data_IF_917121172165
#
_entry.id   IF_917121172165
#
_cell.length_a   1.000
_cell.length_b   1.000
_cell.length_c   1.000
_cell.angle_alpha   90.00
_cell.angle_beta   90.00
_cell.angle_gamma   90.00
#
_symmetry.space_group_name_H-M   'P 1'
#
loop_
_entity.id
_entity.type
_entity.pdbx_description
1 polymer ?
#
# COMPACT_ATOMS: atom_id res chain seq x y z
N UNK A 1 10.63 15.22 72.87
CA UNK A 1 9.32 14.88 71.99
C UNK A 1 9.08 16.23 70.98
N UNK A 2 8.51 17.13 71.41
CA UNK A 2 8.62 18.41 70.51
C UNK A 2 9.71 18.54 69.07
N UNK A 3 10.65 18.44 69.67
CA UNK A 3 11.97 18.89 68.62
C UNK A 3 11.89 17.47 67.46
N UNK A 4 11.65 16.22 67.86
CA UNK A 4 11.72 15.04 66.73
C UNK A 4 10.39 15.43 65.50
N UNK A 5 8.98 15.87 66.32
CA UNK A 5 7.90 15.99 65.63
C UNK A 5 7.80 17.39 64.73
N UNK A 6 8.80 18.31 64.99
CA UNK A 6 8.73 19.26 64.09
C UNK A 6 9.87 19.00 63.26
N UNK A 7 11.04 17.84 63.38
CA UNK A 7 11.81 17.96 62.50
C UNK A 7 11.18 16.57 61.40
N UNK A 8 10.22 15.87 61.61
CA UNK A 8 9.50 15.11 60.76
C UNK A 8 8.64 15.60 60.08
N UNK A 9 7.63 17.17 60.75
CA UNK A 9 7.16 17.75 59.67
C UNK A 9 7.73 18.76 58.87
N UNK A 10 9.21 18.84 58.89
CA UNK A 10 9.71 19.96 58.14
C UNK A 10 10.25 18.80 57.08
N UNK A 11 10.47 17.51 57.26
CA UNK A 11 11.41 16.52 56.55
C UNK A 11 10.22 16.26 55.25
N UNK A 12 8.70 16.01 55.41
CA UNK A 12 7.07 16.00 54.71
C UNK A 12 6.85 17.11 53.84
N UNK A 13 7.43 18.26 54.89
CA UNK A 13 7.34 19.35 53.52
C UNK A 13 7.67 19.46 52.62
N UNK A 14 9.66 19.40 52.70
CA UNK A 14 10.05 19.05 51.80
C UNK A 14 9.90 18.36 51.24
N UNK A 15 9.89 16.89 51.13
CA UNK A 15 9.26 16.11 50.48
C UNK A 15 8.00 16.36 49.18
N UNK A 16 7.07 16.77 50.06
CA UNK A 16 5.77 17.17 48.56
C UNK A 16 6.61 18.02 48.28
N UNK A 17 7.13 19.21 48.10
CA UNK A 17 7.77 20.53 47.30
C UNK A 17 8.47 19.64 46.51
N UNK A 18 9.22 18.86 46.95
CA UNK A 18 10.32 18.06 45.87
C UNK A 18 9.59 17.17 44.82
N UNK A 19 8.33 16.20 45.48
CA UNK A 19 7.23 15.69 44.91
C UNK A 19 6.72 16.87 43.64
N UNK A 20 6.35 17.44 44.19
CA UNK A 20 5.18 18.88 43.19
C UNK A 20 6.08 19.55 42.24
N UNK A 21 7.42 19.86 42.31
CA UNK A 21 8.55 20.12 41.74
C UNK A 21 8.88 19.06 40.33
N UNK A 22 9.08 17.87 40.35
CA UNK A 22 9.57 16.71 39.43
C UNK A 22 8.23 16.51 38.91
N UNK A 23 7.18 16.80 39.20
CA UNK A 23 5.68 16.34 38.62
C UNK A 23 5.55 17.48 38.00
N UNK A 24 5.68 18.27 37.99
CA UNK A 24 5.34 19.93 36.78
C UNK A 24 6.59 19.93 35.87
N UNK A 25 8.04 19.24 35.77
CA UNK A 25 8.76 19.26 34.68
C UNK A 25 8.65 18.58 34.00
N UNK A 26 7.95 16.81 34.73
CA UNK A 26 7.36 15.82 33.56
C UNK A 26 6.51 16.34 32.63
N UNK A 27 5.10 16.86 33.03
CA UNK A 27 3.68 16.89 32.18
C UNK A 27 3.98 18.53 31.43
N UNK A 28 5.55 19.09 31.71
CA UNK A 28 5.82 20.45 30.62
C UNK A 28 6.88 19.85 29.32
N UNK A 29 7.33 18.52 29.61
CA UNK A 29 8.03 18.06 28.43
C UNK A 29 7.16 17.53 27.81
N UNK A 30 6.36 16.60 28.22
CA UNK A 30 5.83 15.66 27.55
C UNK A 30 4.54 16.13 26.22
N UNK A 31 3.93 18.12 27.26
CA UNK A 31 3.29 18.64 26.33
C UNK A 31 4.02 19.15 25.26
N UNK A 32 5.31 19.62 25.53
CA UNK A 32 6.07 19.95 24.44
C UNK A 32 6.42 18.81 23.03
N UNK A 33 6.23 17.86 23.76
CA UNK A 33 6.84 16.70 22.60
C UNK A 33 5.48 16.35 22.25
N UNK A 34 4.14 16.39 22.66
CA UNK A 34 3.09 16.19 22.23
C UNK A 34 2.59 17.15 20.99
N UNK A 35 3.14 18.54 21.98
CA UNK A 35 2.97 19.78 20.74
C UNK A 35 3.84 20.03 19.74
N UNK A 36 4.90 20.01 19.58
CA UNK A 36 6.05 19.63 18.66
C UNK A 36 5.71 18.56 17.63
N UNK A 37 5.30 17.29 17.86
CA UNK A 37 5.16 16.46 16.94
C UNK A 37 3.49 16.21 16.06
N UNK A 38 2.42 16.55 17.05
CA UNK A 38 1.23 16.92 16.04
C UNK A 38 1.21 18.11 15.09
N UNK A 39 0.42 18.10 13.87
CA UNK A 39 -0.08 19.70 13.23
C UNK A 39 -1.27 19.98 14.41
N UNK A 40 -1.11 21.49 14.28
CA UNK A 40 -1.68 22.39 14.83
C UNK A 40 -3.43 21.79 14.70
N UNK A 41 -4.06 21.27 13.72
CA UNK A 41 -5.36 21.17 12.98
C UNK A 41 -5.52 19.85 14.30
N UNK A 42 -4.90 18.65 14.55
CA UNK A 42 -4.93 17.60 15.04
C UNK A 42 -4.70 17.55 16.86
N UNK A 43 -4.15 18.73 16.74
CA UNK A 43 -3.88 19.19 18.20
C UNK A 43 -5.27 19.87 19.00
N UNK A 44 -5.68 20.56 17.63
CA UNK A 44 -7.22 20.77 18.01
C UNK A 44 -8.33 19.47 18.40
N UNK A 45 -8.43 19.14 17.23
CA UNK A 45 -9.31 17.48 17.64
C UNK A 45 -9.08 17.15 18.56
N UNK A 46 -8.07 16.54 18.96
CA UNK A 46 -7.47 15.89 20.64
C UNK A 46 -7.92 16.92 21.41
N UNK A 47 -7.56 18.37 21.82
CA UNK A 47 -8.01 18.99 22.83
C UNK A 47 -9.72 19.03 22.79
N UNK A 48 -10.21 19.14 21.98
CA UNK A 48 -11.74 19.52 22.10
C UNK A 48 -12.52 18.08 22.57
N UNK A 49 -11.75 16.89 22.25
CA UNK A 49 -12.13 15.80 23.01
C UNK A 49 -11.80 14.69 23.88
N UNK A 50 -10.49 15.43 24.50
CA UNK A 50 -9.91 15.39 26.07
C UNK A 50 -11.00 15.46 26.93
N UNK A 51 -11.98 16.17 26.91
CA UNK A 51 -12.93 16.04 28.28
C UNK A 51 -14.26 14.70 27.93
N UNK A 52 -14.29 13.94 27.31
CA UNK A 52 -15.17 13.41 27.03
C UNK A 52 -14.38 11.89 27.63
N UNK A 53 -13.23 11.85 27.74
CA UNK A 53 -12.50 10.59 28.06
C UNK A 53 -12.53 10.37 29.62
N UNK A 54 -12.37 9.13 30.27
CA UNK A 54 -12.44 9.46 31.71
C UNK A 54 -10.66 8.97 32.37
N UNK A 55 -9.78 9.27 31.41
CA UNK A 55 -8.13 9.38 31.40
C UNK A 55 -7.89 10.38 31.48
N UNK A 56 -6.70 10.82 32.34
CA UNK A 56 -6.29 11.72 32.83
C UNK A 56 -5.29 12.53 31.37
N UNK A 57 -4.92 13.70 31.14
CA UNK A 57 -4.86 14.23 29.99
C UNK A 57 -3.36 14.14 29.98
N UNK A 58 -2.56 13.43 30.73
CA UNK A 58 -0.87 12.81 31.26
C UNK A 58 -0.85 11.34 30.96
N UNK A 59 -1.88 10.47 31.28
CA UNK A 59 -2.03 9.33 31.16
C UNK A 59 -2.29 8.82 29.77
N UNK A 60 -0.99 9.23 28.81
CA UNK A 60 -0.87 8.48 27.29
C UNK A 60 -1.46 6.87 27.63
N UNK A 61 -0.75 6.30 28.04
CA UNK A 61 -1.24 4.74 28.22
C UNK A 61 -2.75 4.26 28.29
N UNK A 62 -3.29 4.98 29.37
CA UNK A 62 -5.07 5.33 29.17
C UNK A 62 -5.35 5.83 27.80
N UNK A 63 -4.87 7.01 27.51
CA UNK A 63 -5.44 7.53 26.10
C UNK A 63 -5.35 6.64 24.97
N UNK A 64 -3.95 5.96 24.69
CA UNK A 64 -4.32 4.59 23.85
C UNK A 64 -5.02 3.15 23.84
N UNK A 65 -5.67 3.75 25.23
CA UNK A 65 -6.32 2.48 25.25
C UNK A 65 -8.06 2.85 25.12
N UNK A 66 -8.16 4.01 24.95
CA UNK A 66 -9.67 4.63 24.79
C UNK A 66 -10.40 4.67 23.03
N UNK A 67 -10.29 3.61 22.89
CA UNK A 67 -10.84 3.20 21.61
C UNK A 67 -12.27 4.18 21.28
N UNK A 68 -13.05 4.55 21.77
CA UNK A 68 -14.25 5.67 21.20
C UNK A 68 -12.93 7.14 21.50
N UNK A 69 -12.17 7.56 22.45
CA UNK A 69 -11.60 8.48 21.87
C UNK A 69 -10.42 8.54 20.50
N UNK A 70 -10.05 7.50 20.47
CA UNK A 70 -9.23 7.20 19.15
C UNK A 70 -10.13 7.42 18.05
N UNK A 71 -11.42 7.01 17.76
CA UNK A 71 -12.24 6.87 17.15
C UNK A 71 -12.67 8.67 16.65
N UNK A 72 -13.45 9.15 17.79
CA UNK A 72 -13.97 10.45 17.62
C UNK A 72 -12.66 11.74 17.27
N UNK A 73 -11.37 11.49 17.45
CA UNK A 73 -9.87 11.76 17.27
C UNK A 73 -10.03 11.66 15.79
N UNK A 74 -9.73 10.42 15.46
CA UNK A 74 -9.94 10.11 13.76
C UNK A 74 -11.02 10.58 12.62
N UNK A 75 -12.10 10.96 13.00
CA UNK A 75 -13.24 11.55 12.52
C UNK A 75 -12.68 12.84 12.64
N UNK A 76 -12.88 13.06 13.57
CA UNK A 76 -12.55 14.91 13.70
C UNK A 76 -11.63 15.50 12.69
N UNK A 77 -10.41 14.51 12.51
CA UNK A 77 -9.20 14.98 12.49
C UNK A 77 -9.22 14.27 10.32
N UNK A 78 -10.20 13.29 10.10
CA UNK A 78 -10.77 13.48 8.59
C UNK A 78 -11.52 14.65 7.85
N UNK A 79 -12.63 14.89 9.02
CA UNK A 79 -13.32 15.53 8.26
C UNK A 79 -12.90 17.23 8.43
N UNK A 80 -11.80 17.37 8.85
CA UNK A 80 -11.32 19.24 9.21
C UNK A 80 -9.73 19.18 9.04
N UNK A 81 -8.57 18.17 9.23
CA UNK A 81 -7.64 18.68 8.45
C UNK A 81 -7.35 18.30 7.19
N UNK A 82 -5.94 18.10 6.14
CA UNK A 82 -6.04 17.83 5.30
C UNK A 82 -4.99 16.78 5.21
N UNK A 83 -5.46 15.90 4.11
CA UNK A 83 -4.67 14.35 4.12
C UNK A 83 -3.54 14.41 4.85
N UNK A 84 -2.31 15.22 4.19
CA UNK A 84 -0.83 15.02 4.65
C UNK A 84 -1.28 15.15 6.36
N UNK A 85 -1.96 16.01 6.69
CA UNK A 85 -1.41 16.01 8.09
C UNK A 85 -2.29 15.04 8.50
N UNK A 86 -3.54 14.41 8.54
CA UNK A 86 -4.03 13.67 8.90
C UNK A 86 -2.88 12.24 8.67
N UNK A 87 -2.06 12.14 7.95
CA UNK A 87 -1.32 10.76 7.80
C UNK A 87 -0.60 11.41 8.49
N UNK A 88 0.46 12.03 8.52
CA UNK A 88 1.21 12.93 9.58
C UNK A 88 0.59 12.66 10.97
N UNK A 89 -0.26 12.96 11.64
CA UNK A 89 -0.87 12.88 13.06
C UNK A 89 -0.92 11.36 13.25
N UNK A 90 -1.50 10.36 12.38
CA UNK A 90 -1.46 8.66 12.52
C UNK A 90 0.03 8.18 12.59
N UNK A 91 1.16 8.52 12.07
CA UNK A 91 2.37 8.88 11.35
C UNK A 91 3.24 8.57 13.10
N UNK A 92 2.68 9.72 13.51
CA UNK A 92 3.11 10.09 14.97
C UNK A 92 2.78 9.56 15.98
N UNK A 93 1.18 9.71 16.08
CA UNK A 93 0.41 8.63 17.02
C UNK A 93 1.15 7.10 17.31
N UNK A 94 1.29 6.46 15.91
CA UNK A 94 1.78 5.05 16.04
C UNK A 94 3.15 4.69 15.95
N UNK A 95 4.24 6.02 15.94
CA UNK A 95 5.81 5.88 16.40
C UNK A 95 5.97 6.18 17.65
N UNK A 96 5.26 7.25 17.99
CA UNK A 96 5.42 8.28 18.84
C UNK A 96 4.46 8.31 20.23
N UNK A 97 3.30 8.61 19.94
CA UNK A 97 2.59 8.47 20.82
C UNK A 97 2.22 7.24 21.94
N UNK A 98 1.17 6.40 21.08
CA UNK A 98 1.03 5.15 21.05
C UNK A 98 1.42 3.88 19.83
N UNK A 99 2.77 3.32 20.50
CA UNK A 99 3.73 2.73 19.69
C UNK A 99 2.89 1.30 19.74
N UNK A 100 2.80 1.21 18.22
CA UNK A 100 1.66 -0.15 17.29
C UNK A 100 3.37 -0.60 16.21
N UNK A 101 2.85 -2.03 16.40
CA UNK A 101 3.82 -2.78 14.93
C UNK A 101 3.37 -2.35 13.65
N UNK A 102 4.38 -1.78 13.14
CA UNK A 102 4.37 -1.10 11.71
C UNK A 102 4.58 -2.34 10.85
N UNK A 103 3.29 -2.19 9.68
CA UNK A 103 3.56 -3.41 8.60
C UNK A 103 4.61 -3.01 7.58
N UNK A 104 5.11 -3.67 7.34
CA UNK A 104 6.29 -3.94 6.21
C UNK A 104 6.37 -4.65 5.07
N UNK A 105 5.56 -5.08 4.23
CA UNK A 105 5.48 -6.50 3.33
C UNK A 105 6.09 -6.27 2.04
N UNK A 106 7.28 -4.73 1.61
CA UNK A 106 7.37 -4.40 0.32
C UNK A 106 8.36 -5.03 0.18
N UNK A 107 9.25 -6.12 1.08
CA UNK A 107 9.96 -6.95 0.99
C UNK A 107 9.38 -8.53 0.13
N UNK A 108 8.38 -8.56 1.21
CA UNK A 108 7.67 -10.05 0.79
C UNK A 108 7.09 -10.15 -1.11
N UNK A 109 6.36 -8.46 -0.99
CA UNK A 109 5.64 -8.15 -2.40
C UNK A 109 6.89 -8.15 -3.68
N UNK A 110 7.86 -7.80 -3.56
CA UNK A 110 8.95 -8.21 -4.13
C UNK A 110 9.53 -9.63 -4.42
N UNK A 111 9.76 -10.43 -3.42
CA UNK A 111 10.11 -11.80 -3.80
C UNK A 111 9.34 -12.45 -4.50
N UNK A 112 7.90 -12.35 -4.04
CA UNK A 112 6.33 -13.38 -4.70
C UNK A 112 6.25 -13.21 -6.43
N UNK A 113 6.55 -11.81 -6.72
CA UNK A 113 6.62 -10.88 -7.87
C UNK A 113 7.73 -11.56 -8.56
N UNK A 114 8.81 -11.81 -8.68
CA UNK A 114 10.16 -11.94 -8.89
C UNK A 114 10.09 -13.40 -9.22
N UNK A 115 9.53 -14.52 -7.84
CA UNK A 115 9.37 -16.04 -8.17
C UNK A 115 8.12 -16.42 -9.03
N UNK A 116 7.50 -15.34 -9.38
CA UNK A 116 6.44 -15.92 -10.59
C UNK A 116 6.39 -15.60 -11.99
N UNK A 117 7.92 -14.66 -11.67
CA UNK A 117 8.10 -14.12 -13.04
C UNK A 117 9.13 -15.28 -13.41
N UNK A 118 10.19 -15.53 -12.13
CA UNK A 118 10.87 -16.92 -12.52
C UNK A 118 10.20 -18.12 -12.80
N UNK A 119 9.27 -18.78 -12.64
CA UNK A 119 8.50 -19.50 -12.86
C UNK A 119 7.76 -19.30 -14.64
N UNK A 120 7.27 -18.13 -14.43
CA UNK A 120 6.63 -17.97 -16.13
C UNK A 120 7.86 -17.82 -17.09
N UNK A 121 9.16 -17.44 -16.84
CA UNK A 121 9.93 -17.11 -17.69
C UNK A 121 10.67 -18.93 -18.14
N UNK A 122 10.74 -19.94 -17.04
CA UNK A 122 10.82 -21.47 -17.12
C UNK A 122 10.01 -21.79 -18.11
N UNK A 123 8.78 -21.57 -17.90
CA UNK A 123 7.49 -22.22 -18.44
C UNK A 123 7.56 -21.69 -19.78
N UNK A 124 7.47 -20.59 -20.38
CA UNK A 124 7.80 -19.99 -21.68
C UNK A 124 9.25 -20.62 -22.29
N UNK A 125 10.49 -21.38 -21.95
CA UNK A 125 11.24 -21.40 -22.32
C UNK A 125 11.41 -23.15 -22.68
N UNK A 126 10.43 -23.47 -21.23
CA UNK A 126 10.11 -25.16 -21.90
C UNK A 126 9.24 -25.12 -22.97
N UNK A 127 8.31 -24.50 -23.12
CA UNK A 127 7.49 -24.24 -24.40
C UNK A 127 7.91 -24.02 -25.63
N UNK A 128 9.53 -23.13 -25.33
CA UNK A 128 9.71 -22.85 -27.02
C UNK A 128 10.39 -23.97 -27.14
N UNK A 129 11.29 -24.53 -25.84
CA UNK A 129 12.43 -25.89 -26.38
C UNK A 129 11.20 -26.91 -26.60
N UNK A 130 10.30 -27.48 -26.29
CA UNK A 130 9.56 -28.32 -26.87
C UNK A 130 8.83 -28.26 -28.52
N UNK A 131 8.91 -26.47 -29.02
CA UNK A 131 8.71 -26.03 -30.41
C UNK A 131 9.85 -26.23 -31.55
N UNK A 132 10.53 -26.49 -31.03
CA UNK A 132 12.03 -26.46 -31.53
C UNK A 132 12.06 -27.99 -32.53
N UNK A 133 12.46 -27.08 -33.76
CA UNK A 133 12.30 -28.44 -34.99
C UNK A 133 13.30 -28.89 -34.86
N UNK A 134 14.80 -28.69 -34.10
CA UNK A 134 16.15 -29.58 -34.23
C UNK A 134 15.81 -30.47 -33.49
N UNK A 135 14.56 -30.03 -32.30
CA UNK A 135 14.42 -30.72 -31.28
C UNK A 135 12.84 -32.49 -31.45
N UNK A 136 12.79 -31.89 -33.11
CA UNK A 136 11.42 -32.68 -33.38
C UNK A 136 10.01 -31.99 -32.96
N UNK A 137 10.07 -30.56 -32.91
CA UNK A 137 9.01 -29.48 -32.46
C UNK A 137 8.50 -29.76 -33.53
N UNK A 138 6.77 -29.16 -33.82
CA UNK A 138 5.97 -28.55 -35.06
C UNK A 138 6.59 -27.31 -35.24
N UNK A 139 7.40 -26.75 -34.99
CA UNK A 139 7.62 -25.51 -35.29
C UNK A 139 7.10 -24.28 -34.84
N UNK A 140 7.70 -23.07 -34.44
CA UNK A 140 6.89 -21.69 -34.00
C UNK A 140 5.63 -21.29 -34.46
N UNK A 141 4.59 -20.98 -34.11
CA UNK A 141 3.44 -20.27 -34.52
C UNK A 141 2.72 -19.10 -33.75
N UNK A 142 1.68 -18.53 -34.35
CA UNK A 142 1.00 -17.32 -33.68
C UNK A 142 1.15 -16.82 -32.59
N UNK A 143 0.43 -18.44 -31.70
CA UNK A 143 0.78 -18.92 -30.55
C UNK A 143 1.74 -18.72 -29.69
N UNK A 144 3.18 -18.71 -29.86
CA UNK A 144 4.20 -18.46 -29.73
C UNK A 144 5.01 -17.42 -29.80
N UNK A 145 4.42 -16.65 -30.44
CA UNK A 145 5.09 -15.40 -30.51
C UNK A 145 4.00 -14.00 -29.28
N UNK A 146 2.96 -14.74 -29.31
CA UNK A 146 1.83 -13.58 -28.74
C UNK A 146 2.25 -14.10 -27.39
N UNK A 147 2.65 -15.31 -27.17
CA UNK A 147 3.26 -15.37 -25.69
C UNK A 147 4.54 -15.03 -24.92
N UNK A 148 5.37 -14.86 -26.51
CA UNK A 148 6.55 -14.13 -26.23
C UNK A 148 6.31 -12.73 -25.91
N UNK A 149 5.41 -12.25 -26.28
CA UNK A 149 5.53 -10.88 -26.63
C UNK A 149 4.90 -10.27 -25.24
N UNK A 150 3.79 -11.19 -24.70
CA UNK A 150 3.33 -11.10 -22.91
C UNK A 150 4.97 -11.42 -22.19
N UNK A 151 5.77 -12.32 -22.29
CA UNK A 151 7.08 -11.99 -20.94
C UNK A 151 7.60 -11.18 -21.66
N UNK A 152 8.22 -10.41 -22.82
CA UNK A 152 8.53 -9.41 -22.96
C UNK A 152 7.35 -8.01 -22.13
N UNK A 153 6.47 -7.98 -21.94
CA UNK A 153 5.50 -6.85 -21.58
C UNK A 153 5.51 -6.89 -19.95
N UNK A 154 5.92 -8.25 -19.47
CA UNK A 154 5.75 -9.00 -18.38
C UNK A 154 6.93 -8.26 -17.32
N UNK A 155 8.17 -8.04 -18.29
CA UNK A 155 9.62 -7.07 -17.54
C UNK A 155 9.54 -6.09 -17.33
N UNK A 156 9.06 -5.18 -17.94
CA UNK A 156 8.45 -3.11 -17.48
C UNK A 156 7.55 -2.93 -16.11
N UNK A 157 6.18 -4.24 -16.54
CA UNK A 157 5.69 -4.25 -15.21
C UNK A 157 6.07 -4.88 -13.97
N UNK A 158 7.31 -6.00 -13.54
CA UNK A 158 7.80 -6.46 -12.86
C UNK A 158 8.61 -5.31 -12.37
N UNK A 159 9.80 -4.26 -13.48
CA UNK A 159 10.36 -3.32 -12.99
C UNK A 159 9.91 -2.25 -12.17
N UNK A 160 8.59 -1.89 -12.55
CA UNK A 160 7.84 -0.86 -12.30
C UNK A 160 7.17 -0.95 -10.76
N UNK A 161 7.09 -2.27 -10.67
CA UNK A 161 6.50 -2.70 -9.40
C UNK A 161 7.20 -2.81 -8.09
N UNK A 162 8.57 -2.95 -8.78
CA UNK A 162 9.75 -3.26 -7.86
C UNK A 162 10.23 -1.54 -7.31
N UNK A 163 10.27 -0.70 -8.38
CA UNK A 163 10.17 0.85 -7.91
C UNK A 163 9.52 1.07 -6.42
N UNK A 164 8.07 1.20 -7.19
CA UNK A 164 6.58 1.18 -6.21
C UNK A 164 7.26 0.41 -4.52
N UNK A 165 7.67 -0.73 -4.79
CA UNK A 165 8.23 -1.50 -4.07
C UNK A 165 9.65 -0.16 -2.79
N UNK A 166 10.10 0.11 -3.33
CA UNK A 166 11.51 0.84 -2.83
C UNK A 166 10.88 2.50 -2.21
N UNK A 167 9.71 2.74 -2.77
CA UNK A 167 8.67 3.91 -2.65
C UNK A 167 8.01 3.64 -1.35
N UNK A 168 7.99 2.39 -1.07
CA UNK A 168 6.97 2.20 -0.10
C UNK A 168 5.92 1.49 -0.35
N UNK A 169 5.61 0.97 -1.38
CA UNK A 169 4.64 -0.33 -1.80
C UNK A 169 4.21 -1.08 -0.80
N UNK A 170 3.42 -1.56 -0.08
CA UNK A 170 3.66 -2.54 0.96
C UNK A 170 3.48 -2.20 2.12
N UNK A 171 4.23 -0.85 2.69
CA UNK A 171 4.38 0.17 4.01
C UNK A 171 2.62 0.52 4.36
N UNK A 172 2.44 0.57 5.41
CA UNK A 172 1.10 1.54 5.75
C UNK A 172 1.82 3.27 5.48
N UNK A 173 0.21 3.53 4.91
CA UNK A 173 0.46 4.74 4.05
C UNK A 173 1.15 5.52 5.05
N UNK A 174 0.58 6.14 6.20
CA UNK A 174 1.44 6.96 7.04
C UNK A 174 2.77 6.93 6.90
N UNK A 175 3.77 6.06 6.64
CA UNK A 175 4.97 5.64 7.07
C UNK A 175 5.38 6.02 5.83
N UNK A 176 4.71 6.00 4.44
CA UNK A 176 5.42 6.79 3.40
C UNK A 176 5.34 8.31 2.98
N UNK A 177 6.34 9.14 2.72
CA UNK A 177 6.57 10.17 2.29
C UNK A 177 5.40 10.86 1.04
N UNK A 178 4.53 12.17 1.49
CA UNK A 178 3.54 12.39 0.44
C UNK A 178 4.46 12.62 -0.69
N UNK A 179 5.22 13.13 -1.23
CA UNK A 179 6.10 12.91 -2.42
C UNK A 179 5.92 11.20 -2.96
N UNK A 180 6.72 10.43 -2.27
CA UNK A 180 6.47 9.18 -3.04
C UNK A 180 5.14 8.60 -3.05
N UNK A 181 4.50 8.96 -2.40
CA UNK A 181 2.81 8.14 -2.73
C UNK A 181 2.47 8.64 -3.61
N UNK A 182 2.56 10.07 -3.93
CA UNK A 182 2.17 10.36 -5.66
C UNK A 182 2.90 9.88 -6.40
N UNK A 183 4.51 9.28 -6.32
CA UNK A 183 5.32 8.73 -7.22
C UNK A 183 4.78 7.40 -7.95
N UNK A 184 4.44 6.67 -6.21
CA UNK A 184 3.33 5.42 -6.58
C UNK A 184 2.41 5.31 -6.99
N UNK A 185 1.90 6.55 -7.13
CA UNK A 185 0.08 6.17 -7.57
C UNK A 185 0.35 6.67 -9.35
N UNK A 186 1.14 7.57 -9.29
CA UNK A 186 1.65 7.46 -10.70
C UNK A 186 2.16 6.31 -11.40
N UNK A 187 3.33 5.65 -10.94
CA UNK A 187 3.99 4.49 -11.37
C UNK A 187 2.76 3.34 -11.43
N UNK A 188 1.84 3.46 -10.61
CA UNK A 188 0.49 2.31 -10.60
C UNK A 188 -0.01 2.43 -11.74
N UNK A 189 -0.80 3.70 -12.07
CA UNK A 189 -1.37 4.21 -13.07
C UNK A 189 -0.50 3.47 -14.44
N UNK A 190 0.25 4.30 -14.87
CA UNK A 190 1.54 3.32 -16.09
C UNK A 190 1.04 2.08 -15.81
N UNK A 191 0.91 1.55 -14.88
CA UNK A 191 1.59 0.01 -14.55
C UNK A 191 0.15 -0.92 -15.05
N UNK A 192 -1.14 -0.10 -14.89
CA UNK A 192 -2.58 -0.17 -15.21
C UNK A 192 -2.72 -0.94 -16.81
N UNK A 193 -2.08 0.39 -17.55
CA UNK A 193 -2.12 -0.20 -18.86
C UNK A 193 -1.86 -0.75 -19.36
N UNK A 194 -0.08 -1.66 -18.92
CA UNK A 194 0.65 -2.42 -19.03
C UNK A 194 -0.13 -4.41 -19.07
N UNK A 195 -0.60 -4.36 -17.42
CA UNK A 195 -1.19 -4.99 -16.76
C UNK A 195 -3.00 -5.72 -17.67
N UNK A 196 -3.41 -4.37 -18.12
CA UNK A 196 -4.46 -4.98 -19.07
C UNK A 196 -4.12 -5.36 -20.61
N UNK A 197 -3.57 -4.99 -20.92
CA UNK A 197 -2.44 -5.25 -22.36
C UNK A 197 -2.09 -7.05 -21.99
N UNK A 198 -1.28 -6.94 -20.89
CA UNK A 198 -1.06 -8.43 -20.67
C UNK A 198 -1.84 -9.10 -20.86
N UNK A 199 -2.74 -9.17 -19.89
CA UNK A 199 -3.73 -10.59 -19.79
C UNK A 199 -4.69 -10.18 -21.07
N UNK A 200 -4.53 -9.32 -21.92
CA UNK A 200 -5.50 -10.11 -23.01
C UNK A 200 -4.82 -10.60 -24.05
N UNK A 201 -2.92 -10.31 -23.81
CA UNK A 201 -1.98 -10.77 -24.95
C UNK A 201 -2.14 -12.81 -24.37
N UNK A 202 -1.85 -12.59 -22.88
CA UNK A 202 -1.53 -14.05 -22.29
C UNK A 202 -2.99 -14.71 -22.64
N UNK A 203 -4.49 -14.57 -22.61
CA UNK A 203 -6.01 -15.09 -22.96
C UNK A 203 -5.38 -15.56 -24.25
N UNK A 204 -5.76 -14.24 -25.61
CA UNK A 204 -5.12 -14.54 -26.79
C UNK A 204 -4.38 -15.54 -27.27
N UNK A 205 -3.23 -15.76 -26.48
CA UNK A 205 -1.93 -17.01 -26.76
C UNK A 205 -3.14 -18.19 -26.50
N UNK A 206 -3.19 -18.63 -25.25
CA UNK A 206 -4.25 -19.43 -25.28
C UNK A 206 -5.57 -20.22 -26.52
N UNK A 207 -5.84 -18.97 -26.81
CA UNK A 207 -6.64 -19.57 -27.69
C UNK A 207 -6.22 -19.35 -29.08
N UNK A 208 -5.10 -19.00 -29.43
CA UNK A 208 -4.50 -19.26 -30.71
C UNK A 208 -3.92 -20.48 -30.49
N UNK A 209 -3.39 -21.23 -29.37
CA UNK A 209 -3.06 -22.18 -29.30
C UNK A 209 -4.29 -23.56 -29.41
N UNK A 210 -5.39 -23.32 -28.85
CA UNK A 210 -6.68 -24.14 -29.31
C UNK A 210 -6.73 -24.15 -30.77
N UNK A 211 -6.97 -22.91 -31.61
CA UNK A 211 -7.14 -23.01 -32.72
C UNK A 211 -6.27 -23.84 -33.80
N UNK A 212 -4.92 -24.39 -33.11
CA UNK A 212 -3.86 -24.69 -33.86
C UNK A 212 -3.68 -26.30 -33.12
N UNK A 213 -4.53 -26.24 -32.25
CA UNK A 213 -4.76 -27.74 -31.71
C UNK A 213 -5.60 -28.33 -32.29
N UNK A 214 -7.02 -27.54 -32.47
CA UNK A 214 -8.17 -27.99 -33.14
C UNK A 214 -8.18 -27.96 -34.40
N UNK A 215 -7.83 -28.32 -35.91
CA UNK A 215 -8.32 -27.54 -36.99
C UNK A 215 -9.41 -28.12 -37.87
N UNK A 216 -9.60 -27.15 -39.09
CA UNK A 216 -10.95 -27.07 -39.17
C UNK A 216 -11.56 -28.28 -39.71
N UNK A 217 -11.16 -29.38 -39.83
CA UNK A 217 -11.97 -30.45 -40.19
C UNK A 217 -12.75 -31.04 -38.87
N UNK A 218 -12.40 -30.76 -37.56
CA UNK A 218 -12.60 -31.21 -36.31
C UNK A 218 -13.87 -30.39 -35.71
N UNK A 219 -14.41 -29.45 -35.88
CA UNK A 219 -15.02 -28.34 -35.50
C UNK A 219 -14.81 -26.92 -35.59
N UNK A 220 -15.76 -26.69 -37.07
CA UNK A 220 -15.98 -25.06 -37.21
C UNK A 220 -16.65 -24.37 -36.27
N UNK A 221 -17.34 -24.90 -35.32
CA UNK A 221 -18.23 -23.72 -34.46
C UNK A 221 -17.45 -23.32 -33.48
N UNK A 222 -16.08 -24.65 -32.84
CA UNK A 222 -15.65 -24.37 -31.86
C UNK A 222 -14.62 -23.13 -32.41
N UNK A 223 -13.91 -23.34 -33.75
CA UNK A 223 -13.06 -22.62 -34.24
C UNK A 223 -13.64 -21.42 -34.32
N UNK A 224 -14.84 -20.41 -34.58
CA UNK A 224 -15.21 -19.46 -34.82
C UNK A 224 -16.06 -18.90 -33.24
N UNK A 225 -15.88 -19.51 -32.60
CA UNK A 225 -16.41 -18.71 -30.91
C UNK A 225 -14.63 -18.21 -30.19
N UNK A 226 -13.50 -19.53 -30.72
CA UNK A 226 -11.92 -18.85 -30.27
C UNK A 226 -11.88 -17.57 -31.03
N UNK A 227 -12.06 -17.35 -32.27
CA UNK A 227 -11.82 -16.22 -33.13
C UNK A 227 -13.02 -14.97 -32.56
N UNK A 228 -14.06 -15.37 -32.60
CA UNK A 228 -14.84 -14.57 -31.54
C UNK A 228 -14.56 -14.06 -30.14
N UNK A 229 -14.05 -14.88 -29.10
CA UNK A 229 -13.02 -14.52 -28.57
C UNK A 229 -11.97 -13.75 -27.68
N UNK A 230 -11.46 -14.02 -29.16
CA UNK A 230 -9.69 -13.42 -29.03
C UNK A 230 -10.31 -11.80 -29.88
N UNK A 231 -11.03 -11.24 -30.73
CA UNK A 231 -12.04 -10.08 -31.27
C UNK A 231 -12.52 -9.34 -29.71
N UNK A 232 -12.86 -10.69 -29.18
CA UNK A 232 -13.92 -9.52 -27.88
C UNK A 232 -12.95 -9.29 -27.12
N UNK A 233 -11.77 -10.16 -26.61
CA UNK A 233 -10.58 -9.54 -25.67
C UNK A 233 -10.19 -8.24 -25.99
N UNK A 234 -10.04 -8.39 -27.57
CA UNK A 234 -9.27 -7.36 -28.32
C UNK A 234 -9.71 -5.92 -27.80
N UNK A 235 -11.19 -6.10 -28.47
CA UNK A 235 -12.08 -4.92 -28.17
C UNK A 235 -12.36 -4.53 -26.53
N UNK A 236 -12.23 -5.31 -25.74
CA UNK A 236 -12.67 -5.49 -24.19
C UNK A 236 -10.78 -4.59 -23.95
N UNK A 237 -9.72 -5.09 -24.04
CA UNK A 237 -8.78 -4.50 -23.94
C UNK A 237 -8.45 -2.81 -24.29
N UNK A 238 -8.55 -2.91 -25.04
CA UNK A 238 -8.37 -1.28 -25.80
C UNK A 238 -9.34 -0.58 -24.90
N UNK A 239 -11.13 -1.18 -24.90
CA UNK A 239 -11.88 -0.14 -24.40
C UNK A 239 -11.79 0.20 -22.84
N UNK A 240 -10.88 -1.20 -22.20
CA UNK A 240 -10.25 -0.48 -20.56
C UNK A 240 -9.05 -0.08 -20.44
N UNK A 241 -8.32 0.03 -21.33
CA UNK A 241 -7.04 0.99 -21.62
C UNK A 241 -7.97 2.44 -21.84
N UNK A 242 -9.23 2.85 -22.81
CA UNK A 242 -9.59 4.45 -22.90
C UNK A 242 -10.36 4.61 -21.90
N UNK A 243 -10.79 3.87 -20.57
CA UNK A 243 -11.30 4.08 -19.62
C UNK A 243 -10.72 4.70 -18.91
N UNK A 244 -9.71 3.77 -18.64
CA UNK A 244 -8.64 4.11 -17.57
C UNK A 244 -7.98 5.66 -17.70
N UNK A 245 -7.41 5.72 -19.53
CA UNK A 245 -7.14 7.12 -19.55
C UNK A 245 -7.98 7.98 -19.40
N UNK A 246 -9.35 7.68 -19.35
CA UNK A 246 -10.68 8.26 -19.13
C UNK A 246 -11.13 8.91 -17.60
N UNK A 247 -10.40 8.10 -16.90
CA UNK A 247 -10.94 8.30 -15.21
C UNK A 247 -11.29 9.15 -14.39
N UNK A 248 -9.80 10.27 -14.87
CA UNK A 248 -9.88 11.20 -14.45
C UNK A 248 -9.85 12.63 -15.11
N UNK A 249 -10.69 13.62 -14.78
CA UNK A 249 -10.26 14.84 -15.94
C UNK A 249 -10.16 16.01 -14.76
N UNK A 250 -8.62 16.67 -15.16
CA UNK A 250 -7.39 16.68 -15.70
C UNK A 250 -6.72 15.13 -15.27
N UNK A 251 -6.01 14.39 -15.46
CA UNK A 251 -5.33 12.98 -15.98
C UNK A 251 -4.28 13.10 -14.24
N UNK A 252 -3.96 14.47 -14.17
CA UNK A 252 -3.35 14.66 -13.16
C UNK A 252 -3.56 14.07 -11.36
N UNK A 253 -5.13 13.77 -11.56
CA UNK A 253 -5.90 13.45 -10.64
C UNK A 253 -5.76 11.92 -10.12
N UNK A 254 -5.48 11.41 -10.93
CA UNK A 254 -5.05 9.70 -11.34
C UNK A 254 -4.02 9.08 -10.04
N UNK A 255 -3.03 10.62 -9.72
CA UNK A 255 -2.31 10.29 -8.95
C UNK A 255 -1.84 11.41 -7.72
#
# INVERSE_FOLDING_TARGET
MWKQVVGLLALFIVLSQAVQGKVTDHATTLRRQAQTALPQCASQCLASLLPTTKCAPTDVECLCQDNPLLEATAACVQANCTVIEALTTQRVQTTSICPQPVRDQSGLTVRVVWALFSLALFSVLARLLSRLQRLGGSGFGHDDWTILLGLLLLIPLNVILHFMALDGLGKDIWMVMPGQITNILYLFWVEEFLYTFILAVTRISILLLYLRMWPDTESRKFRNACIGLIVLLSVYAVTMNVVLAASCSPVSYAW
#
